data_IF_933824815593
#
_entry.id   IF_933824815593
#
_cell.length_a   1.000
_cell.length_b   1.000
_cell.length_c   1.000
_cell.angle_alpha   90.00
_cell.angle_beta   90.00
_cell.angle_gamma   90.00
#
_symmetry.space_group_name_H-M   'P 1'
#
loop_
_entity.id
_entity.type
_entity.pdbx_description
1 polymer ?
#
# COMPACT_ATOMS: atom_id res chain seq x y z
N UNK A 1 10.53 25.14 37.79
CA UNK A 1 10.96 25.53 36.57
C UNK A 1 11.72 24.07 35.57
N UNK A 2 10.55 23.62 35.00
CA UNK A 2 10.55 24.00 33.68
C UNK A 2 11.32 23.74 33.10
N UNK A 3 11.94 22.87 32.25
CA UNK A 3 13.25 22.79 30.94
C UNK A 3 12.79 21.37 30.74
N UNK A 4 11.39 21.20 29.78
CA UNK A 4 11.17 19.94 29.19
C UNK A 4 10.21 20.38 28.02
N UNK A 5 10.15 21.70 27.68
CA UNK A 5 9.94 21.90 26.22
C UNK A 5 10.78 22.52 24.98
N UNK A 6 11.92 22.38 24.98
CA UNK A 6 12.79 22.95 24.63
C UNK A 6 13.43 21.60 23.22
N UNK A 7 13.33 20.80 23.75
CA UNK A 7 13.82 19.80 22.50
C UNK A 7 12.85 19.33 21.33
N UNK A 8 11.32 19.15 22.04
CA UNK A 8 10.48 18.95 20.77
C UNK A 8 10.37 19.93 19.75
N UNK A 9 10.63 21.63 20.56
CA UNK A 9 9.81 22.74 19.65
C UNK A 9 10.96 22.45 18.43
N UNK A 10 12.19 21.94 18.94
CA UNK A 10 13.43 22.00 17.80
C UNK A 10 13.42 20.77 17.03
N UNK A 11 12.85 20.14 17.66
CA UNK A 11 12.02 18.36 16.44
C UNK A 11 11.68 18.40 14.99
N UNK A 12 10.31 18.94 16.21
CA UNK A 12 8.91 19.56 15.43
C UNK A 12 9.49 21.25 14.49
N UNK A 13 10.95 22.30 15.29
CA UNK A 13 11.04 22.90 14.34
C UNK A 13 12.14 22.64 12.64
N UNK A 14 12.66 21.24 13.24
CA UNK A 14 13.67 20.99 12.20
C UNK A 14 12.80 20.30 11.39
N UNK A 15 11.95 19.11 11.73
CA UNK A 15 10.88 18.77 10.56
C UNK A 15 10.23 19.49 9.95
N UNK A 16 9.24 20.63 10.60
CA UNK A 16 8.95 21.60 9.84
C UNK A 16 9.43 22.45 8.66
N UNK A 17 10.89 22.78 8.57
CA UNK A 17 11.94 23.80 8.00
C UNK A 17 12.55 22.16 6.87
N UNK A 18 12.88 21.05 7.30
CA UNK A 18 12.81 20.13 6.19
C UNK A 18 11.15 19.92 5.31
N UNK A 19 10.29 19.69 5.86
CA UNK A 19 8.81 19.40 5.47
C UNK A 19 8.72 21.06 4.21
N UNK A 20 9.07 22.27 5.12
CA UNK A 20 9.59 23.48 4.20
C UNK A 20 10.08 23.52 3.29
N UNK A 21 11.31 23.35 3.07
CA UNK A 21 12.17 22.94 2.23
C UNK A 21 12.02 21.58 0.90
N UNK A 22 11.42 20.80 1.52
CA UNK A 22 10.61 19.82 0.57
C UNK A 22 9.76 20.53 -0.34
N UNK A 23 9.00 21.02 0.28
CA UNK A 23 7.74 21.66 -0.18
C UNK A 23 8.45 23.01 -0.92
N UNK A 24 8.93 23.85 -0.61
CA UNK A 24 9.86 24.84 -1.42
C UNK A 24 10.49 24.54 -2.48
N UNK A 25 11.28 23.17 -2.42
CA UNK A 25 11.38 22.67 -3.76
C UNK A 25 10.32 21.93 -4.93
N UNK A 26 9.33 21.14 -3.95
CA UNK A 26 8.50 21.08 -4.89
C UNK A 26 8.00 21.94 -5.99
N UNK A 27 7.60 23.89 -5.05
CA UNK A 27 6.82 24.32 -5.35
C UNK A 27 7.50 25.43 -6.28
N UNK A 28 8.81 25.28 -6.17
CA UNK A 28 9.65 26.45 -6.85
C UNK A 28 9.80 25.58 -8.66
N UNK A 29 9.34 24.35 -8.20
CA UNK A 29 8.98 23.35 -9.17
C UNK A 29 7.81 23.00 -10.24
N UNK A 30 6.50 23.50 -9.38
CA UNK A 30 5.54 23.49 -9.89
C UNK A 30 4.57 21.97 -9.50
N UNK A 31 5.62 21.43 -8.56
CA UNK A 31 5.45 20.04 -8.45
C UNK A 31 4.45 19.28 -7.64
N UNK A 32 3.53 20.26 -6.81
CA UNK A 32 2.51 20.04 -5.63
C UNK A 32 1.43 19.40 -6.42
N UNK A 33 0.80 19.73 -7.56
CA UNK A 33 -0.14 19.25 -8.19
C UNK A 33 0.11 17.98 -8.76
N UNK A 34 1.23 17.43 -9.05
CA UNK A 34 1.44 16.08 -8.97
C UNK A 34 0.84 15.06 -7.95
N UNK A 35 1.03 15.39 -6.93
CA UNK A 35 0.48 15.06 -5.30
C UNK A 35 -0.86 15.13 -5.19
N UNK A 36 -1.44 15.74 -6.07
CA UNK A 36 -2.92 16.11 -6.08
C UNK A 36 -3.91 15.18 -6.89
N UNK A 37 -3.02 15.09 -7.98
CA UNK A 37 -3.56 14.47 -9.27
C UNK A 37 -3.22 13.02 -9.09
N UNK A 38 -2.48 12.24 -8.41
CA UNK A 38 -1.68 11.06 -7.62
C UNK A 38 -2.77 10.59 -6.54
N UNK A 39 -3.42 11.52 -5.87
CA UNK A 39 -3.83 11.44 -4.67
C UNK A 39 -5.63 10.99 -5.71
N UNK A 40 -5.88 11.96 -5.83
CA UNK A 40 -7.55 11.60 -7.00
C UNK A 40 -7.32 10.30 -7.45
N UNK A 41 -6.37 9.93 -8.32
CA UNK A 41 -6.62 8.64 -8.97
C UNK A 41 -6.96 7.43 -7.93
N UNK A 42 -7.31 7.58 -7.10
CA UNK A 42 -7.94 6.63 -5.80
C UNK A 42 -9.31 7.58 -5.04
N UNK A 43 -9.12 8.47 -5.27
CA UNK A 43 -10.43 9.33 -4.90
C UNK A 43 -10.14 9.77 -3.52
N UNK A 44 -8.89 9.71 -2.97
CA UNK A 44 -8.60 9.76 -1.49
C UNK A 44 -8.15 11.46 -1.24
N UNK A 45 -9.68 11.67 -0.70
CA UNK A 45 -9.69 13.25 -0.59
C UNK A 45 -9.07 13.56 0.71
N UNK A 46 -8.78 12.89 1.61
CA UNK A 46 -7.71 13.41 2.48
C UNK A 46 -6.03 13.86 1.99
N UNK A 47 -5.63 12.83 1.28
CA UNK A 47 -4.34 13.79 0.74
C UNK A 47 -4.42 14.71 -0.02
N UNK A 48 -5.90 14.51 -0.85
CA UNK A 48 -6.21 15.95 -1.88
C UNK A 48 -6.17 17.01 -1.36
N UNK A 49 -6.96 17.05 -0.04
CA UNK A 49 -7.55 18.28 0.79
C UNK A 49 -6.55 18.51 1.38
N UNK A 50 -5.26 17.98 1.89
CA UNK A 50 -3.88 18.64 2.69
C UNK A 50 -3.17 18.86 1.44
N UNK A 51 -2.66 18.55 0.23
CA UNK A 51 -2.14 19.39 -0.39
C UNK A 51 -2.49 19.99 -0.98
N UNK A 52 -3.99 20.42 -1.71
CA UNK A 52 -5.01 21.54 -2.07
C UNK A 52 -4.33 23.13 -0.57
N UNK A 53 -4.24 22.51 0.52
CA UNK A 53 -4.21 23.54 1.35
C UNK A 53 -2.80 23.51 1.46
N UNK A 54 -1.60 23.00 1.76
CA UNK A 54 -0.28 23.27 1.32
C UNK A 54 -0.15 24.03 -0.18
N UNK A 55 -0.46 23.59 -1.14
CA UNK A 55 -0.31 24.25 -2.40
C UNK A 55 -0.76 25.89 -2.22
N UNK A 56 -1.89 26.30 -1.59
CA UNK A 56 -2.15 27.68 -1.47
C UNK A 56 -1.31 28.40 -0.55
N UNK A 57 -1.06 28.08 0.14
CA UNK A 57 0.35 28.58 1.11
C UNK A 57 1.71 28.94 0.77
N UNK A 58 1.68 28.20 0.11
CA UNK A 58 2.96 28.43 -1.00
C UNK A 58 2.78 29.36 -1.79
N UNK A 59 1.38 29.71 -1.93
CA UNK A 59 1.61 30.68 -3.01
C UNK A 59 1.15 29.95 -4.74
N UNK A 60 0.87 29.09 -4.57
CA UNK A 60 0.01 28.51 -6.18
C UNK A 60 -0.98 29.10 -6.15
N UNK A 61 -1.02 29.17 -7.65
CA UNK A 61 -2.40 29.45 -8.57
C UNK A 61 -3.68 29.49 -7.74
N UNK A 62 -4.36 29.15 -7.59
CA UNK A 62 -5.77 29.14 -7.13
C UNK A 62 -6.58 28.58 -8.50
N UNK A 63 -6.42 29.23 -9.44
CA UNK A 63 -7.28 28.70 -10.81
C UNK A 63 -7.10 27.64 -11.16
N UNK A 64 -5.46 26.72 -10.85
CA UNK A 64 -5.32 25.37 -11.14
C UNK A 64 -6.41 24.42 -10.09
N UNK A 65 -7.04 24.47 -8.89
CA UNK A 65 -7.39 24.11 -8.26
C UNK A 65 -8.95 23.23 -8.72
N UNK A 66 -9.12 24.26 -9.70
CA UNK A 66 -10.55 24.47 -10.47
C UNK A 66 -10.74 23.36 -11.38
N UNK A 67 -9.48 22.73 -11.78
CA UNK A 67 -9.58 21.29 -12.72
C UNK A 67 -8.44 21.34 -13.54
N UNK A 68 -8.15 20.01 -13.87
CA UNK A 68 -6.89 19.54 -15.07
C UNK A 68 -6.92 21.04 -15.95
N UNK A 69 -7.96 20.68 -16.40
CA UNK A 69 -7.98 21.80 -17.45
C UNK A 69 -7.01 23.32 -17.51
N UNK A 70 -7.01 23.96 -16.29
CA UNK A 70 -6.61 24.84 -15.87
C UNK A 70 -5.05 24.83 -15.74
N UNK A 71 -4.62 23.53 -15.43
CA UNK A 71 -3.01 23.61 -14.95
C UNK A 71 -2.21 23.24 -16.54
N UNK A 72 -0.86 24.02 -16.46
CA UNK A 72 0.21 24.09 -17.29
C UNK A 72 0.27 22.65 -18.58
N UNK A 73 0.63 22.84 -19.18
CA UNK A 73 0.31 21.74 -20.26
C UNK A 73 1.66 20.48 -20.29
N UNK A 74 2.63 20.82 -19.48
CA UNK A 74 3.71 20.36 -18.54
C UNK A 74 2.93 18.92 -17.23
N UNK A 75 2.17 19.55 -16.72
CA UNK A 75 1.21 18.95 -15.96
C UNK A 75 0.75 17.56 -16.37
N UNK A 76 -0.37 18.30 -17.55
CA UNK A 76 -1.24 17.49 -18.10
C UNK A 76 -0.80 16.51 -18.75
N UNK A 77 0.36 16.93 -19.52
CA UNK A 77 1.24 15.57 -19.61
C UNK A 77 1.43 14.06 -19.16
N UNK A 78 1.49 14.69 -17.84
CA UNK A 78 1.71 13.47 -16.67
C UNK A 78 0.80 12.45 -16.24
N UNK A 79 -0.21 13.00 -16.68
CA UNK A 79 -1.41 12.42 -16.15
C UNK A 79 -2.05 10.73 -17.12
N UNK A 80 -1.62 10.70 -17.55
CA UNK A 80 -1.07 9.18 -18.73
C UNK A 80 -0.62 8.20 -17.90
N UNK A 81 0.74 8.61 -17.70
CA UNK A 81 1.57 8.02 -16.59
C UNK A 81 1.41 7.72 -15.11
N UNK A 82 0.58 8.93 -14.87
CA UNK A 82 -0.43 8.65 -13.27
C UNK A 82 -1.70 7.92 -13.24
N UNK A 83 -2.08 7.65 -14.31
CA UNK A 83 -3.24 6.90 -14.63
C UNK A 83 -2.33 5.14 -14.59
N UNK A 84 -1.42 5.35 -15.68
CA UNK A 84 -0.56 3.83 -15.71
C UNK A 84 0.11 3.69 -14.20
N UNK A 85 0.68 4.01 -13.55
CA UNK A 85 0.95 3.64 -12.35
C UNK A 85 0.27 3.42 -11.18
N UNK A 86 -0.82 4.07 -11.38
CA UNK A 86 -1.61 3.88 -10.37
C UNK A 86 -2.26 2.45 -10.26
N UNK A 87 -2.41 2.22 -11.64
CA UNK A 87 -3.60 1.02 -11.84
C UNK A 87 -3.04 -0.54 -12.33
N UNK A 88 -2.02 0.11 -13.58
CA UNK A 88 -1.55 -0.89 -14.07
C UNK A 88 -0.23 -0.68 -14.59
N UNK A 89 0.78 -0.35 -13.88
CA UNK A 89 2.09 -0.02 -14.05
C UNK A 89 3.31 -0.68 -14.91
N UNK A 90 2.60 -1.91 -15.49
CA UNK A 90 3.18 -2.56 -16.22
C UNK A 90 3.34 -2.14 -18.12
N UNK A 91 2.23 -1.71 -18.04
CA UNK A 91 1.92 -0.65 -19.00
C UNK A 91 2.77 0.79 -19.50
N UNK A 92 4.01 0.91 -18.43
CA UNK A 92 4.98 2.33 -18.86
C UNK A 92 5.36 2.38 -19.96
N UNK A 93 6.07 3.54 -20.13
CA UNK A 93 6.52 4.09 -21.25
C UNK A 93 7.74 5.37 -20.33
N UNK A 94 8.59 5.12 -21.33
CA UNK A 94 10.41 6.25 -21.34
C UNK A 94 9.76 7.48 -20.31
N UNK A 95 8.81 8.09 -20.12
CA UNK A 95 8.64 9.08 -19.86
C UNK A 95 8.90 9.83 -17.98
N UNK A 96 9.75 11.00 -18.18
CA UNK A 96 9.82 11.94 -16.05
C UNK A 96 10.02 11.16 -15.11
N UNK A 97 11.61 10.35 -14.60
CA UNK A 97 11.72 9.98 -13.72
C UNK A 97 11.40 10.18 -12.37
N UNK A 98 11.40 11.51 -12.26
CA UNK A 98 11.37 12.53 -10.88
C UNK A 98 9.55 12.36 -10.57
N UNK A 99 8.76 12.41 -12.01
CA UNK A 99 7.53 12.23 -11.80
C UNK A 99 7.28 10.93 -10.92
N UNK A 100 8.02 9.86 -11.18
CA UNK A 100 7.81 8.29 -10.90
C UNK A 100 7.36 8.31 -9.62
N UNK A 101 8.56 8.83 -9.01
CA UNK A 101 9.01 8.20 -7.40
C UNK A 101 7.59 8.83 -6.63
N UNK A 102 7.43 10.78 -7.10
CA UNK A 102 6.37 11.20 -6.69
C UNK A 102 4.92 10.48 -6.61
N UNK A 103 4.39 9.95 -8.17
CA UNK A 103 3.78 9.41 -8.11
C UNK A 103 3.23 7.91 -7.55
N UNK A 104 4.32 7.16 -7.49
CA UNK A 104 4.33 5.78 -6.95
C UNK A 104 4.08 6.00 -5.24
N UNK A 105 4.99 6.82 -4.84
CA UNK A 105 4.85 7.20 -3.54
C UNK A 105 3.32 7.45 -3.03
N UNK A 106 2.58 8.64 -3.52
CA UNK A 106 1.50 8.75 -3.19
C UNK A 106 -0.25 8.14 -3.80
N UNK A 107 0.29 7.26 -4.68
CA UNK A 107 -0.41 5.75 -5.05
C UNK A 107 -0.14 4.80 -3.99
N UNK A 108 0.76 4.24 -3.00
CA UNK A 108 1.02 4.05 -1.94
C UNK A 108 0.64 4.61 -0.78
N UNK A 109 0.65 5.79 -0.50
CA UNK A 109 0.09 6.43 0.36
C UNK A 109 -1.06 6.88 0.46
N UNK A 110 -2.01 6.74 -0.86
CA UNK A 110 -3.09 6.64 -0.30
C UNK A 110 -3.72 4.80 -0.36
N UNK A 111 -3.33 3.91 -0.43
CA UNK A 111 -3.45 2.46 0.34
C UNK A 111 -3.07 2.38 2.22
N UNK A 112 -2.44 3.46 2.53
CA UNK A 112 -1.85 3.63 3.67
C UNK A 112 -3.02 4.04 4.32
N UNK A 113 -4.01 5.24 3.54
CA UNK A 113 -4.74 5.73 4.35
C UNK A 113 -6.24 5.34 4.38
N UNK A 114 -6.72 4.98 2.65
CA UNK A 114 -7.86 3.38 3.22
C UNK A 114 -7.55 2.61 3.84
N UNK A 115 -6.32 1.85 4.27
CA UNK A 115 -5.80 0.58 4.98
C UNK A 115 -5.77 0.87 6.25
N UNK A 116 -5.40 2.04 7.12
CA UNK A 116 -5.31 2.42 8.14
C UNK A 116 -6.99 2.99 8.61
N UNK A 117 -7.80 3.54 7.70
CA UNK A 117 -8.81 4.42 7.85
C UNK A 117 -8.27 5.78 8.21
N UNK A 118 -7.60 6.62 7.64
CA UNK A 118 -7.18 7.62 8.22
C UNK A 118 -8.35 8.69 7.16
N UNK A 119 -9.25 9.94 8.22
CA UNK A 119 -9.96 10.77 7.57
C UNK A 119 -9.40 11.95 7.57
N UNK A 120 -9.73 13.52 6.57
CA UNK A 120 -9.70 14.37 6.89
C UNK A 120 -10.80 14.78 7.97
N UNK A 121 -10.21 15.50 9.23
CA UNK A 121 -11.19 15.95 9.89
C UNK A 121 -11.32 17.51 9.48
N UNK A 122 -12.58 17.77 9.19
CA UNK A 122 -13.53 18.32 8.90
C UNK A 122 -14.33 18.64 9.79
N UNK A 123 -14.06 19.69 10.69
CA UNK A 123 -14.89 20.12 11.74
C UNK A 123 -16.30 19.62 12.07
N UNK A 124 -16.89 18.45 12.64
CA UNK A 124 -17.88 18.06 12.64
C UNK A 124 -18.59 16.98 13.50
N UNK A 125 -19.21 17.67 14.61
CA UNK A 125 -19.52 17.37 16.06
C UNK A 125 -20.20 15.69 15.80
N UNK A 126 -19.82 15.36 14.71
CA UNK A 126 -19.96 13.99 14.74
C UNK A 126 -19.31 13.09 13.68
N UNK A 127 -18.11 13.71 13.60
CA UNK A 127 -16.92 12.98 12.65
C UNK A 127 -16.21 11.65 14.11
N UNK A 128 -17.20 10.53 13.72
CA UNK A 128 -16.53 9.35 14.46
C UNK A 128 -14.62 8.78 13.52
N UNK A 129 -13.65 9.84 14.60
CA UNK A 129 -12.55 9.32 14.52
C UNK A 129 -12.32 7.66 14.32
N UNK A 130 -12.06 7.82 13.35
CA UNK A 130 -10.69 5.97 13.49
C UNK A 130 -9.56 6.14 13.82
N UNK A 131 -9.93 7.06 15.28
CA UNK A 131 -8.75 6.80 15.95
C UNK A 131 -8.59 5.50 16.72
N UNK A 132 -7.90 4.43 16.29
CA UNK A 132 -7.39 3.75 17.07
C UNK A 132 -6.50 3.86 18.18
N UNK A 133 -7.48 3.28 19.67
CA UNK A 133 -6.88 4.00 21.05
C UNK A 133 -5.10 4.05 21.19
N UNK A 134 -4.48 5.34 20.87
CA UNK A 134 -3.13 5.00 21.10
C UNK A 134 -2.68 4.27 22.18
N UNK A 135 -1.54 3.81 22.17
CA UNK A 135 -1.44 2.90 23.41
C UNK A 135 -0.46 3.60 24.34
N UNK A 136 -1.91 3.27 25.74
CA UNK A 136 -1.82 3.92 26.77
C UNK A 136 -0.94 2.90 27.73
N UNK A 137 0.43 3.90 28.20
CA UNK A 137 1.31 2.97 28.87
C UNK A 137 0.49 2.80 30.15
N UNK A 138 0.82 1.92 30.65
CA UNK A 138 0.05 1.26 31.70
C UNK A 138 -1.55 1.58 31.78
N UNK A 139 -1.99 0.26 32.02
CA UNK A 139 -3.35 0.02 32.85
C UNK A 139 -3.15 -1.31 33.40
N UNK A 140 -2.42 -1.68 34.43
CA UNK A 140 -2.94 -3.62 34.84
C UNK A 140 -4.17 -3.39 35.77
N UNK A 141 -5.18 -3.77 34.98
CA UNK A 141 -6.02 -4.97 35.92
C UNK A 141 -7.62 -5.27 35.08
N UNK A 142 -8.27 -6.33 35.11
CA UNK A 142 -9.42 -6.85 34.13
C UNK A 142 -10.44 -6.48 34.93
N UNK A 143 -11.66 -5.14 34.79
CA UNK A 143 -12.75 -5.40 35.47
C UNK A 143 -13.66 -6.24 34.61
N UNK A 144 -13.99 -7.54 35.29
CA UNK A 144 -14.70 -8.02 35.12
C UNK A 144 -16.33 -8.02 34.92
N UNK A 145 -17.24 -7.96 34.26
CA UNK A 145 -18.75 -8.08 33.98
C UNK A 145 -18.87 -8.60 32.81
N UNK A 146 -19.66 -9.82 33.21
CA UNK A 146 -20.46 -10.81 31.68
C UNK A 146 -20.36 -10.88 30.48
N UNK A 147 -20.27 -11.95 29.85
CA UNK A 147 -20.98 -13.43 29.90
C UNK A 147 -21.35 -13.97 28.68
N UNK A 148 -20.70 -15.53 28.97
CA UNK A 148 -21.19 -16.16 27.49
C UNK A 148 -20.01 -15.87 25.66
N UNK A 149 -18.94 -16.73 26.17
CA UNK A 149 -18.39 -16.82 24.50
C UNK A 149 -16.92 -17.96 24.48
N UNK A 150 -16.88 -18.51 25.66
CA UNK A 150 -15.34 -19.22 25.82
C UNK A 150 -15.09 -20.26 24.50
N UNK A 151 -16.50 -20.72 23.73
CA UNK A 151 -15.62 -21.62 22.71
C UNK A 151 -15.17 -20.58 21.73
N UNK A 152 -15.43 -19.59 21.00
CA UNK A 152 -15.05 -18.53 20.40
C UNK A 152 -13.81 -18.31 20.77
N UNK A 153 -13.39 -17.94 22.00
CA UNK A 153 -12.43 -17.90 22.01
C UNK A 153 -10.72 -19.00 22.32
N UNK A 154 -11.42 -19.67 22.24
CA UNK A 154 -10.70 -21.24 21.77
C UNK A 154 -10.02 -21.36 20.73
N UNK A 155 -10.96 -20.89 19.70
CA UNK A 155 -10.76 -21.80 18.29
C UNK A 155 -9.80 -20.65 17.51
N UNK A 156 -9.61 -19.21 18.16
CA UNK A 156 -9.29 -18.24 17.75
C UNK A 156 -7.96 -18.17 18.59
N UNK A 157 -7.75 -18.89 19.02
CA UNK A 157 -6.23 -19.20 19.81
C UNK A 157 -5.94 -20.31 19.05
N UNK A 158 -6.23 -21.27 18.54
CA UNK A 158 -6.00 -22.40 17.66
C UNK A 158 -5.37 -22.10 16.44
N UNK A 159 -6.31 -20.99 15.73
CA UNK A 159 -6.27 -20.31 14.26
C UNK A 159 -4.59 -19.65 14.90
N UNK A 160 -4.09 -19.17 15.49
CA UNK A 160 -3.09 -18.75 15.78
C UNK A 160 -1.70 -19.40 15.63
N UNK A 161 -2.23 -20.47 16.85
CA UNK A 161 -1.09 -21.48 17.06
C UNK A 161 -0.94 -22.01 15.63
N UNK A 162 -1.91 -22.78 14.75
CA UNK A 162 -1.51 -23.29 13.80
C UNK A 162 -0.85 -22.78 12.81
N UNK A 163 -1.30 -21.03 12.34
CA UNK A 163 -0.45 -20.53 11.49
C UNK A 163 1.09 -20.64 12.47
N UNK A 164 1.85 -20.43 13.59
CA UNK A 164 2.63 -20.78 14.21
C UNK A 164 3.68 -21.91 13.70
N UNK A 165 2.56 -22.98 13.93
CA UNK A 165 3.19 -24.46 13.69
C UNK A 165 3.28 -24.26 12.08
N UNK A 166 2.59 -24.10 10.82
CA UNK A 166 2.97 -23.91 10.00
C UNK A 166 3.75 -23.20 9.42
N UNK A 167 4.19 -22.43 9.88
CA UNK A 167 5.67 -21.31 9.52
C UNK A 167 7.01 -21.90 10.32
N UNK A 168 6.83 -22.70 11.23
CA UNK A 168 7.92 -23.61 11.66
C UNK A 168 8.10 -24.85 10.61
N UNK A 169 7.05 -25.58 10.07
CA UNK A 169 7.01 -26.69 9.58
C UNK A 169 7.48 -25.96 7.90
N UNK A 170 7.37 -25.29 7.58
CA UNK A 170 7.65 -24.85 6.10
C UNK A 170 9.46 -24.15 6.07
N UNK A 171 10.07 -23.74 7.65
CA UNK A 171 11.55 -23.42 8.02
C UNK A 171 11.79 -24.48 7.89
N UNK A 172 11.34 -25.56 8.27
CA UNK A 172 12.25 -26.96 8.66
C UNK A 172 12.12 -27.76 7.37
N UNK A 173 11.21 -27.62 6.65
CA UNK A 173 11.43 -28.22 5.30
C UNK A 173 12.01 -27.42 4.04
N UNK A 174 12.44 -25.99 4.18
CA UNK A 174 13.34 -25.56 3.46
C UNK A 174 14.99 -25.90 4.01
N UNK A 175 15.11 -26.48 5.00
CA UNK A 175 16.28 -26.80 5.40
C UNK A 175 16.59 -28.18 4.43
N UNK A 176 15.32 -28.62 4.17
CA UNK A 176 15.54 -30.46 4.17
C UNK A 176 16.21 -30.73 2.64
N UNK A 177 16.24 -29.73 1.75
CA UNK A 177 16.71 -29.76 0.16
C UNK A 177 15.97 -30.58 -1.07
N UNK A 178 14.82 -30.70 -0.93
CA UNK A 178 13.90 -31.13 -1.55
C UNK A 178 13.84 -30.25 -2.64
N UNK A 179 14.38 -29.69 -3.17
CA UNK A 179 14.33 -28.66 -4.55
C UNK A 179 13.15 -28.88 -5.81
N UNK A 180 12.49 -27.75 -5.31
CA UNK A 180 11.09 -28.07 -6.07
C UNK A 180 11.55 -27.40 -7.91
N UNK A 181 11.28 -28.22 -8.50
CA UNK A 181 10.92 -27.85 -10.02
C UNK A 181 11.08 -26.60 -10.48
N UNK A 182 11.86 -25.53 -11.05
CA UNK A 182 11.19 -24.39 -11.56
C UNK A 182 10.52 -24.03 -12.59
N UNK A 183 9.94 -25.07 -13.62
CA UNK A 183 8.73 -25.60 -13.83
C UNK A 183 7.32 -25.39 -12.93
N UNK A 184 7.49 -26.32 -11.54
CA UNK A 184 6.82 -26.28 -10.90
C UNK A 184 6.28 -25.20 -10.07
N UNK A 185 7.80 -24.56 -9.72
CA UNK A 185 7.48 -23.05 -9.29
C UNK A 185 6.63 -22.10 -10.30
N UNK A 186 6.86 -22.12 -10.97
CA UNK A 186 6.36 -20.81 -12.55
C UNK A 186 4.65 -21.79 -12.32
N UNK A 187 4.40 -22.94 -12.27
CA UNK A 187 3.16 -23.46 -12.27
C UNK A 187 1.91 -22.99 -10.79
N UNK A 188 2.97 -23.03 -10.09
CA UNK A 188 2.22 -22.63 -8.73
C UNK A 188 2.03 -21.17 -8.93
N UNK A 189 3.11 -20.27 -9.22
CA UNK A 189 2.87 -19.00 -9.33
C UNK A 189 1.67 -18.76 -10.25
N UNK A 190 1.02 -19.04 -11.38
CA UNK A 190 0.19 -18.83 -12.44
C UNK A 190 -1.08 -19.62 -11.30
N UNK A 191 -1.32 -20.72 -10.78
CA UNK A 191 -2.00 -21.08 -10.21
C UNK A 191 -2.23 -19.90 -8.82
N UNK A 192 -1.71 -19.05 -8.35
CA UNK A 192 -1.72 -18.38 -7.39
C UNK A 192 -2.26 -16.78 -7.77
N UNK A 193 -1.72 -16.53 -9.08
CA UNK A 193 -2.12 -15.24 -9.97
C UNK A 193 -3.70 -15.47 -10.32
N UNK A 194 -3.89 -17.16 -10.18
CA UNK A 194 -5.68 -17.12 -10.68
C UNK A 194 -6.44 -17.27 -9.83
N UNK A 195 -6.16 -18.05 -8.34
CA UNK A 195 -6.41 -17.70 -7.47
C UNK A 195 -7.06 -16.04 -6.89
N UNK A 196 -6.30 -14.91 -7.04
CA UNK A 196 -6.23 -13.82 -6.90
C UNK A 196 -7.45 -13.48 -7.69
N UNK A 197 -7.58 -13.79 -8.75
CA UNK A 197 -9.10 -13.68 -9.01
C UNK A 197 -10.37 -13.65 -8.33
N UNK A 198 -10.30 -14.93 -8.07
CA UNK A 198 -11.90 -15.39 -7.25
C UNK A 198 -11.84 -14.37 -5.92
N UNK A 199 -10.94 -13.61 -5.92
CA UNK A 199 -10.83 -12.81 -4.55
C UNK A 199 -11.24 -11.58 -5.01
N UNK A 200 -12.83 -11.59 -5.12
CA UNK A 200 -13.17 -10.36 -5.72
C UNK A 200 -13.92 -9.61 -4.01
N UNK A 201 -13.33 -8.11 -4.45
CA UNK A 201 -13.70 -7.36 -3.27
C UNK A 201 -15.53 -7.08 -2.78
N UNK A 202 -16.38 -7.75 -4.12
CA UNK A 202 -17.24 -7.42 -4.06
C UNK A 202 -18.41 -8.22 -3.14
N UNK A 203 -18.79 -7.46 -1.94
CA UNK A 203 -19.94 -7.68 -1.40
C UNK A 203 -21.40 -8.59 -1.62
N UNK A 204 -21.83 -9.74 -1.51
CA UNK A 204 -22.78 -10.36 -2.26
C UNK A 204 -23.99 -9.17 -1.65
N UNK A 205 -24.54 -8.72 -2.54
CA UNK A 205 -25.32 -7.89 -2.98
C UNK A 205 -26.67 -8.63 -3.97
N UNK A 206 -26.83 -8.95 -2.56
CA UNK A 206 -28.64 -10.36 -2.95
C UNK A 206 -29.88 -8.73 -3.45
N UNK A 207 -30.58 -9.40 -4.93
CA UNK A 207 -31.18 -8.49 -5.58
C UNK A 207 -32.36 -7.62 -4.37
N UNK A 208 -32.65 -7.57 -2.80
CA UNK A 208 -33.17 -7.21 -2.74
C UNK A 208 -33.23 -6.16 -1.35
N UNK A 209 -31.95 -5.49 -1.27
CA UNK A 209 -31.71 -4.07 -0.74
C UNK A 209 -31.32 -2.99 -2.17
N UNK A 210 -31.99 -2.73 -2.56
CA UNK A 210 -32.19 -1.29 -3.32
C UNK A 210 -32.94 -0.55 -2.20
N UNK A 211 -32.05 -0.14 -0.99
CA UNK A 211 -32.60 0.95 -0.29
C UNK A 211 -31.71 1.62 0.90
N UNK A 212 -31.20 2.61 0.73
CA UNK A 212 -31.06 3.44 1.76
C UNK A 212 -29.33 2.90 1.86
N UNK A 213 -28.38 3.20 0.95
CA UNK A 213 -26.99 3.44 1.04
C UNK A 213 -27.27 4.93 0.69
N UNK A 214 -27.31 5.73 1.84
CA UNK A 214 -26.81 7.29 1.51
C UNK A 214 -25.95 7.33 0.66
N UNK A 215 -25.72 7.83 -0.83
CA UNK A 215 -24.61 8.64 -1.61
C UNK A 215 -23.82 9.43 -0.07
N UNK A 216 -23.16 9.15 0.16
CA UNK A 216 -22.05 10.36 0.63
C UNK A 216 -21.48 10.70 -0.19
N UNK A 217 -21.82 11.72 -0.52
CA UNK A 217 -21.56 12.39 -1.85
C UNK A 217 -20.19 13.00 -1.39
N UNK A 218 -19.73 12.39 -2.57
CA UNK A 218 -17.95 12.83 -2.75
C UNK A 218 -17.83 14.22 -2.79
N UNK A 219 -16.69 14.77 -2.30
CA UNK A 219 -16.47 16.63 -2.34
C UNK A 219 -16.40 16.50 -3.62
N UNK A 220 -17.55 17.61 -4.70
CA UNK A 220 -17.74 17.18 -6.31
C UNK A 220 -16.29 17.73 -6.84
N UNK A 221 -14.95 17.88 -6.26
CA UNK A 221 -13.91 18.54 -6.65
C UNK A 221 -12.97 17.86 -6.80
N UNK A 222 -12.89 15.91 -6.72
CA UNK A 222 -11.70 15.65 -6.45
C UNK A 222 -11.33 15.04 -8.24
N UNK A 223 -12.68 14.54 -8.71
CA UNK A 223 -12.63 14.20 -9.99
C UNK A 223 -11.90 14.80 -11.55
N UNK A 224 -11.59 16.51 -10.78
CA UNK A 224 -11.70 17.81 -11.56
C UNK A 224 -10.05 17.21 -12.23
N UNK A 225 -9.46 16.61 -11.38
CA UNK A 225 -8.13 16.45 -11.12
C UNK A 225 -7.70 14.93 -12.26
N UNK A 226 -8.10 14.52 -12.64
CA UNK A 226 -7.99 13.18 -13.17
C UNK A 226 -8.57 13.24 -14.50
N UNK A 227 -7.99 12.61 -15.46
CA UNK A 227 -8.37 12.05 -16.59
C UNK A 227 -8.88 10.02 -17.29
N UNK A 228 -9.95 9.80 -17.90
CA UNK A 228 -10.46 8.06 -17.19
C UNK A 228 -10.42 8.18 -15.99
N UNK A 229 -11.51 8.37 -15.44
CA UNK A 229 -11.74 8.26 -13.86
C UNK A 229 -12.12 6.41 -13.54
N UNK A 230 -13.08 6.34 -14.68
CA UNK A 230 -13.07 4.80 -14.64
C UNK A 230 -12.02 3.73 -15.24
N UNK A 231 -10.42 4.40 -15.45
CA UNK A 231 -9.30 3.57 -15.73
C UNK A 231 -8.74 3.17 -14.31
N UNK A 232 -9.24 1.75 -14.11
CA UNK A 232 -9.34 0.79 -12.68
C UNK A 232 -7.78 -0.33 -12.81
N UNK A 233 -7.24 -1.02 -11.85
CA UNK A 233 -6.62 -2.13 -12.16
C UNK A 233 -7.73 -3.14 -13.00
N UNK A 234 -6.99 -3.94 -13.22
CA UNK A 234 -6.77 -5.14 -14.20
C UNK A 234 -6.25 -6.68 -13.66
N UNK A 235 -6.64 -7.57 -14.00
CA UNK A 235 -6.29 -8.58 -13.50
C UNK A 235 -5.78 -8.97 -14.18
N UNK A 236 -3.79 -9.90 -13.76
CA UNK A 236 -3.18 -10.26 -14.91
C UNK A 236 -3.74 -11.64 -15.77
N UNK A 237 -4.72 -12.09 -15.39
CA UNK A 237 -5.38 -13.51 -15.53
C UNK A 237 -6.40 -13.50 -16.40
N UNK A 238 -7.36 -12.00 -16.56
CA UNK A 238 -8.39 -12.37 -17.53
C UNK A 238 -7.79 -12.69 -18.61
N UNK A 239 -8.34 -13.79 -19.14
CA UNK A 239 -8.13 -14.58 -20.73
C UNK A 239 -8.60 -13.48 -21.88
N UNK A 240 -7.91 -12.94 -22.53
CA UNK A 240 -8.17 -11.87 -23.73
C UNK A 240 -6.27 -11.57 -24.12
N UNK A 241 -6.63 -10.87 -25.23
CA UNK A 241 -5.74 -10.39 -26.30
C UNK A 241 -4.74 -8.91 -25.47
N UNK A 242 -4.79 -8.90 -24.07
CA UNK A 242 -3.79 -8.22 -23.47
C UNK A 242 -3.27 -8.45 -22.35
N UNK A 243 -3.24 -9.63 -21.83
CA UNK A 243 -2.66 -9.98 -20.78
C UNK A 243 -1.28 -9.89 -20.58
N UNK A 244 -0.53 -8.74 -19.97
CA UNK A 244 0.86 -8.50 -19.93
C UNK A 244 1.94 -9.36 -19.43
N UNK A 245 3.08 -10.21 -20.05
CA UNK A 245 3.76 -11.13 -19.47
C UNK A 245 4.03 -11.42 -17.94
N UNK A 246 4.20 -12.51 -17.87
CA UNK A 246 4.10 -12.61 -16.57
C UNK A 246 6.03 -11.88 -16.01
N UNK A 247 6.39 -11.07 -15.15
CA UNK A 247 7.38 -10.24 -14.84
C UNK A 247 8.63 -11.09 -13.85
N UNK A 248 9.27 -11.56 -14.51
CA UNK A 248 10.37 -12.44 -13.55
C UNK A 248 11.35 -11.32 -12.92
N UNK A 249 11.39 -11.55 -11.50
CA UNK A 249 12.12 -10.63 -10.56
C UNK A 249 13.67 -10.75 -10.91
N UNK A 250 13.96 -11.89 -11.43
CA UNK A 250 15.15 -12.01 -11.42
C UNK A 250 15.62 -11.11 -13.21
N UNK A 251 14.82 -11.23 -14.22
CA UNK A 251 15.02 -10.05 -15.04
C UNK A 251 15.32 -8.76 -14.99
N UNK A 252 15.20 -8.01 -13.80
CA UNK A 252 15.16 -6.23 -12.95
C UNK A 252 14.68 -6.45 -11.67
N UNK A 253 15.90 -6.99 -10.86
CA UNK A 253 15.61 -6.73 -9.50
C UNK A 253 15.77 -5.29 -8.90
N UNK A 254 15.28 -4.91 -8.06
CA UNK A 254 15.56 -3.82 -6.85
C UNK A 254 17.09 -3.26 -6.98
N UNK A 255 17.79 -4.60 -6.53
CA UNK A 255 19.85 -4.45 -5.70
C UNK A 255 20.00 -3.97 -7.41
N UNK A 256 20.34 -4.96 -7.88
CA UNK A 256 21.36 -5.21 -9.33
C UNK A 256 20.71 -4.24 -10.54
N UNK A 257 19.43 -3.62 -10.32
CA UNK A 257 19.15 -2.46 -11.80
C UNK A 257 18.45 -1.16 -11.17
N UNK A 258 17.80 -1.42 -10.18
CA UNK A 258 16.45 -0.58 -9.79
C UNK A 258 16.94 0.84 -9.15
N UNK A 259 17.73 0.63 -7.94
CA UNK A 259 18.60 1.44 -7.16
C UNK A 259 19.69 2.10 -7.86
N UNK A 260 20.55 1.14 -8.39
CA UNK A 260 21.54 1.82 -9.32
C UNK A 260 21.35 2.78 -10.36
N UNK A 261 20.24 2.65 -11.15
CA UNK A 261 19.16 3.65 -11.65
C UNK A 261 18.64 4.44 -11.47
N UNK A 262 17.77 4.57 -10.27
CA UNK A 262 17.70 5.79 -9.42
C UNK A 262 19.03 6.47 -8.81
N UNK A 263 19.39 5.90 -8.20
CA UNK A 263 20.89 6.61 -7.91
C UNK A 263 21.76 7.07 -8.67
N UNK A 264 21.51 6.95 -9.96
CA UNK A 264 22.35 7.79 -10.94
C UNK A 264 21.73 8.88 -11.49
N UNK A 265 20.33 8.76 -11.84
CA UNK A 265 19.22 9.86 -11.94
C UNK A 265 19.13 10.89 -10.52
N UNK A 266 19.29 10.38 -9.76
CA UNK A 266 18.22 11.32 -8.42
C UNK A 266 19.28 10.49 -7.18
N UNK A 267 20.32 10.84 -6.70
CA UNK A 267 21.04 9.99 -5.59
C UNK A 267 20.83 10.49 -4.10
N UNK A 268 20.14 11.45 -3.92
CA UNK A 268 19.56 11.54 -2.56
C UNK A 268 18.36 10.75 -2.39
N UNK A 269 17.58 10.46 -3.53
CA UNK A 269 16.22 10.10 -3.24
C UNK A 269 16.05 8.47 -3.62
N UNK A 270 17.75 7.61 -4.45
CA UNK A 270 17.91 6.67 -4.39
C UNK A 270 18.11 6.31 -2.90
N UNK A 271 18.94 6.37 -2.07
CA UNK A 271 19.68 5.92 -0.85
C UNK A 271 18.39 6.20 -0.09
N UNK A 272 17.39 6.95 0.06
CA UNK A 272 16.24 7.17 0.84
C UNK A 272 14.91 5.87 0.77
N UNK A 273 15.10 5.33 -0.67
CA UNK A 273 13.78 4.51 -0.88
C UNK A 273 14.30 3.37 -0.51
N UNK A 274 15.93 2.98 -1.10
CA UNK A 274 16.28 1.75 -0.70
C UNK A 274 16.26 1.34 0.69
N UNK A 275 16.65 2.65 1.74
CA UNK A 275 16.48 2.33 3.44
C UNK A 275 15.27 2.22 3.48
N UNK A 276 14.17 2.78 2.86
CA UNK A 276 12.95 2.76 3.46
C UNK A 276 12.00 1.45 3.22
N UNK A 277 12.51 1.00 1.94
CA UNK A 277 12.35 -0.71 1.81
C UNK A 277 12.52 -1.95 2.44
N UNK A 278 14.27 -1.77 2.90
CA UNK A 278 14.82 -2.63 3.89
C UNK A 278 14.47 -2.07 5.72
N UNK A 279 14.28 -0.56 6.04
CA UNK A 279 13.44 -0.80 7.23
C UNK A 279 12.27 -1.75 7.45
N UNK A 280 11.00 -1.62 6.58
CA UNK A 280 10.13 -1.86 6.37
C UNK A 280 9.61 -3.22 6.08
N UNK A 281 10.81 -4.09 4.94
CA UNK A 281 10.77 -5.09 4.75
C UNK A 281 11.33 -6.24 5.99
N UNK A 282 12.72 -5.65 6.79
CA UNK A 282 12.78 -6.42 7.87
C UNK A 282 12.44 -6.21 9.35
N UNK A 283 11.58 -5.10 9.70
CA UNK A 283 10.84 -4.66 10.40
C UNK A 283 9.88 -5.88 11.09
N UNK A 284 10.84 -5.85 12.31
CA UNK A 284 9.79 -6.97 13.46
C UNK A 284 9.92 -6.76 14.77
N UNK A 285 8.67 -7.09 15.38
CA UNK A 285 8.96 -7.18 17.01
C UNK A 285 9.03 -7.97 17.40
N UNK A 286 9.37 -9.35 16.44
CA UNK A 286 9.65 -10.89 16.72
C UNK A 286 8.31 -11.34 17.85
N UNK A 287 6.90 -10.71 17.13
CA UNK A 287 5.59 -11.36 17.95
C UNK A 287 4.48 -11.55 16.98
N UNK A 288 3.94 -12.26 17.30
CA UNK A 288 2.11 -12.28 16.66
C UNK A 288 1.15 -12.54 17.35
N UNK A 289 0.28 -12.02 16.97
CA UNK A 289 -1.13 -11.54 18.31
C UNK A 289 -0.02 -11.72 19.42
N UNK A 290 -0.57 -12.68 20.41
CA UNK A 290 -0.13 -12.90 22.05
C UNK A 290 0.95 -13.51 21.77
N UNK A 291 2.04 -13.74 21.51
CA UNK A 291 2.95 -14.67 21.30
C UNK A 291 4.37 -14.19 21.47
N UNK A 292 5.40 -13.97 21.52
CA UNK A 292 6.54 -12.63 21.89
C UNK A 292 7.65 -14.39 21.47
N UNK A 293 8.91 -13.69 20.86
CA UNK A 293 10.26 -14.27 20.61
C UNK A 293 9.91 -15.51 19.38
N UNK A 294 8.75 -14.71 18.09
CA UNK A 294 8.63 -15.62 17.30
C UNK A 294 8.95 -15.03 15.87
N UNK A 295 9.64 -15.63 15.26
CA UNK A 295 10.19 -15.17 13.56
C UNK A 295 9.23 -14.94 13.12
N UNK A 296 8.95 -14.00 12.17
CA UNK A 296 7.70 -13.46 11.36
C UNK A 296 8.31 -13.03 10.00
N UNK A 297 9.60 -13.83 9.96
CA UNK A 297 9.89 -13.26 7.93
C UNK A 297 9.77 -14.22 7.62
N UNK A 298 9.20 -15.29 7.32
CA UNK A 298 8.08 -16.09 6.37
C UNK A 298 6.83 -15.53 6.33
N UNK A 299 6.21 -15.23 7.18
CA UNK A 299 4.88 -14.41 7.33
C UNK A 299 5.07 -13.06 6.38
N UNK A 300 5.75 -12.32 6.94
CA UNK A 300 6.05 -11.10 6.05
C UNK A 300 6.60 -11.30 4.66
N UNK A 301 7.58 -11.79 3.90
CA UNK A 301 7.85 -11.90 3.02
C UNK A 301 6.55 -12.77 1.46
N UNK A 302 5.93 -13.62 2.51
CA UNK A 302 4.63 -14.14 1.86
C UNK A 302 3.33 -12.91 1.89
N UNK A 303 3.47 -11.88 2.40
CA UNK A 303 2.43 -10.89 2.22
C UNK A 303 3.28 -9.68 1.22
N UNK A 304 4.40 -9.65 0.91
CA UNK A 304 5.29 -8.72 0.27
C UNK A 304 5.29 -9.61 -1.13
N UNK A 305 5.39 -10.78 -1.46
CA UNK A 305 5.57 -11.85 -2.54
C UNK A 305 4.05 -11.70 -3.44
N UNK A 306 3.19 -12.10 -2.25
CA UNK A 306 1.67 -11.99 -2.82
C UNK A 306 1.08 -10.45 -3.14
N UNK A 307 1.42 -9.61 -2.58
CA UNK A 307 1.76 -8.23 -3.32
C UNK A 307 2.15 -7.86 -4.80
N UNK A 308 3.11 -8.37 -4.58
CA UNK A 308 3.74 -8.74 -6.24
C UNK A 308 3.45 -9.49 -7.15
N UNK A 309 2.87 -10.81 -6.66
CA UNK A 309 2.06 -11.62 -7.46
C UNK A 309 1.06 -11.08 -7.84
N UNK A 310 0.21 -9.85 -7.18
CA UNK A 310 -0.97 -9.41 -7.62
C UNK A 310 -0.59 -8.37 -8.86
N UNK A 311 0.92 -7.79 -8.52
CA UNK A 311 1.39 -6.88 -9.84
C UNK A 311 2.07 -7.61 -10.60
N UNK A 312 1.62 -8.98 -10.81
CA UNK A 312 2.55 -9.80 -12.16
C UNK A 312 3.86 -10.34 -11.88
N UNK A 313 4.46 -9.96 -10.63
CA UNK A 313 5.92 -9.84 -10.34
C UNK A 313 6.47 -11.40 -9.70
N UNK A 314 7.38 -12.12 -10.79
CA UNK A 314 7.45 -13.71 -10.15
C UNK A 314 8.87 -13.78 -9.26
N UNK A 315 8.95 -14.17 -7.97
CA UNK A 315 10.42 -14.73 -7.79
C UNK A 315 10.43 -15.72 -8.29
N UNK A 316 11.77 -16.52 -8.72
CA UNK A 316 11.82 -17.78 -9.29
C UNK A 316 12.70 -18.96 -8.26
N UNK A 317 12.68 -17.83 -6.90
CA UNK A 317 13.35 -18.88 -5.91
C UNK A 317 12.17 -18.72 -4.81
N UNK A 318 10.98 -18.37 -4.50
CA UNK A 318 9.93 -18.32 -4.02
C UNK A 318 8.68 -19.61 -4.33
N UNK A 319 8.49 -20.27 -3.45
CA UNK A 319 7.12 -21.48 -3.28
C UNK A 319 6.01 -20.35 -2.90
N UNK A 320 5.54 -20.25 -4.21
CA UNK A 320 4.54 -19.39 -3.89
C UNK A 320 3.01 -20.29 -3.46
N UNK A 321 3.30 -21.54 -2.85
CA UNK A 321 2.27 -22.02 -2.08
C UNK A 321 2.38 -21.78 -0.60
N UNK A 322 3.32 -20.80 -0.04
CA UNK A 322 4.08 -20.43 0.91
C UNK A 322 2.17 -19.27 0.91
N UNK A 323 2.27 -18.82 0.30
CA UNK A 323 1.42 -17.83 0.46
C UNK A 323 -0.07 -18.19 0.78
N UNK A 324 -0.69 -19.26 0.47
CA UNK A 324 -1.50 -19.91 0.55
C UNK A 324 -2.16 -20.55 2.19
N UNK A 325 -0.75 -21.19 2.34
CA UNK A 325 -0.58 -21.94 3.52
C UNK A 325 -0.49 -20.80 4.63
N UNK A 326 0.22 -19.82 4.32
CA UNK A 326 0.28 -18.70 5.44
C UNK A 326 -1.02 -17.54 5.72
N UNK A 327 -1.41 -17.15 4.43
CA UNK A 327 -1.99 -16.12 4.57
C UNK A 327 -3.86 -16.54 4.05
N UNK A 328 -4.60 -16.10 5.25
CA UNK A 328 -5.82 -16.73 5.35
C UNK A 328 -6.63 -15.92 3.80
N UNK A 329 -7.52 -16.36 3.35
CA UNK A 329 -8.51 -15.66 2.64
C UNK A 329 -9.35 -14.01 2.89
N UNK A 330 -9.45 -14.20 3.57
CA UNK A 330 -9.59 -12.79 4.43
C UNK A 330 -9.13 -11.55 4.49
N UNK A 331 -7.47 -11.67 5.03
CA UNK A 331 -6.13 -11.29 4.52
C UNK A 331 -6.17 -11.01 3.13
N UNK A 332 -6.03 -11.66 2.32
CA UNK A 332 -5.76 -11.52 0.70
C UNK A 332 -6.98 -10.93 0.03
N UNK A 333 -8.03 -10.83 0.55
CA UNK A 333 -9.18 -10.08 0.35
C UNK A 333 -8.79 -8.53 0.41
N UNK A 334 -8.33 -8.66 2.04
CA UNK A 334 -7.83 -7.27 2.14
C UNK A 334 -6.84 -6.09 1.46
N UNK A 335 -5.86 -7.49 1.58
CA UNK A 335 -4.20 -6.80 0.74
C UNK A 335 -4.70 -6.59 -0.81
N UNK A 336 -5.34 -7.40 -1.44
CA UNK A 336 -5.74 -6.72 -2.79
C UNK A 336 -6.40 -6.04 -2.97
N UNK A 337 -7.87 -5.55 -1.97
CA UNK A 337 -8.89 -4.61 -1.64
C UNK A 337 -7.86 -3.07 -1.85
N UNK A 338 -6.91 -3.34 -0.94
CA UNK A 338 -6.21 -2.01 -0.31
C UNK A 338 -4.76 -1.45 -1.41
N UNK A 339 -4.27 -2.57 -2.23
CA UNK A 339 -3.28 -2.57 -3.29
C UNK A 339 -4.06 -1.62 -4.54
N UNK A 340 -5.06 -2.65 -4.76
CA UNK A 340 -5.57 -2.09 -6.24
C UNK A 340 -6.78 -1.32 -6.21
N UNK A 341 -7.61 -1.27 -5.17
CA UNK A 341 -8.97 -0.44 -4.91
C UNK A 341 -9.06 -0.19 -3.77
N UNK A 342 -8.43 1.00 -3.12
CA UNK A 342 -8.06 1.51 -2.35
C UNK A 342 -9.70 2.12 -1.03
N UNK A 343 -10.35 2.78 -2.36
CA UNK A 343 -11.64 3.46 -2.49
C UNK A 343 -12.67 2.23 -1.58
N UNK A 344 -12.66 1.38 -1.87
CA UNK A 344 -13.42 0.03 -1.48
C UNK A 344 -13.19 -0.51 0.00
N UNK A 345 -12.21 -0.66 0.22
CA UNK A 345 -11.53 -0.22 1.85
C UNK A 345 -12.78 -0.05 2.77
N UNK A 346 -13.51 -1.19 3.45
CA UNK A 346 -14.14 -1.01 4.35
C UNK A 346 -13.95 -1.17 6.23
N UNK A 347 -14.93 -0.68 6.84
CA UNK A 347 -14.37 -1.17 8.11
C UNK A 347 -14.17 -2.76 8.88
N UNK A 348 -15.41 -3.25 7.68
CA UNK A 348 -15.79 -4.72 8.10
C UNK A 348 -14.86 -5.66 7.45
N UNK A 349 -13.92 -5.47 6.32
CA UNK A 349 -13.38 -6.00 5.39
C UNK A 349 -11.46 -6.20 6.80
N UNK A 350 -11.57 -4.78 7.23
CA UNK A 350 -10.36 -4.40 8.16
C UNK A 350 -10.75 -5.29 9.22
N UNK A 351 -11.51 -5.61 10.14
CA UNK A 351 -11.90 -6.06 11.27
C UNK A 351 -12.52 -7.35 10.82
N UNK A 352 -12.52 -8.21 9.73
CA UNK A 352 -12.39 -9.48 9.42
C UNK A 352 -11.36 -10.88 9.44
N UNK A 353 -10.37 -9.77 8.83
CA UNK A 353 -8.86 -10.65 8.74
C UNK A 353 -8.27 -10.02 9.92
N UNK A 354 -7.92 -11.51 10.32
CA UNK A 354 -6.93 -11.62 11.55
C UNK A 354 -7.41 -11.21 12.89
N UNK A 355 -8.41 -11.76 13.43
CA UNK A 355 -9.30 -10.69 14.66
C UNK A 355 -9.03 -10.88 16.37
N UNK A 356 -7.89 -11.68 15.67
CA UNK A 356 -7.06 -12.02 17.62
C UNK A 356 -5.53 -11.39 17.39
N UNK A 357 -5.28 -10.29 16.42
CA UNK A 357 -4.27 -9.71 15.73
C UNK A 357 -4.07 -8.66 16.34
N UNK A 358 -3.22 -7.91 17.06
CA UNK A 358 -2.99 -6.49 17.66
C UNK A 358 -3.32 -5.14 16.15
N UNK A 359 -4.18 -4.26 16.72
CA UNK A 359 -3.86 -3.31 15.59
C UNK A 359 -2.74 -2.71 15.10
N UNK A 360 -1.47 -2.76 15.69
CA UNK A 360 -0.44 -2.63 15.42
C UNK A 360 0.05 -3.32 14.08
N UNK A 361 -0.22 -4.73 14.38
CA UNK A 361 0.45 -5.47 13.32
C UNK A 361 -0.47 -5.67 11.86
N UNK A 362 -2.03 -5.03 12.29
CA UNK A 362 -3.06 -4.61 10.94
C UNK A 362 -2.42 -3.47 10.10
N UNK A 363 -1.65 -2.39 11.04
CA UNK A 363 -0.79 -1.52 10.54
C UNK A 363 0.28 -1.67 10.23
N UNK A 364 1.32 -2.79 10.58
CA UNK A 364 2.41 -2.99 9.82
C UNK A 364 2.37 -3.98 8.67
N UNK A 365 0.65 -4.58 8.34
CA UNK A 365 0.93 -5.41 6.82
C UNK A 365 0.74 -4.38 6.31
N UNK A 366 0.19 -2.91 6.45
CA UNK A 366 -0.28 -1.79 5.61
C UNK A 366 1.23 -1.36 5.05
N UNK A 367 2.00 -0.87 6.12
CA UNK A 367 3.47 -1.43 5.66
C UNK A 367 4.19 -1.91 4.70
N UNK A 368 4.04 -3.04 5.04
CA UNK A 368 4.65 -4.23 4.13
C UNK A 368 4.04 -4.32 2.72
N UNK A 369 1.95 -3.72 2.55
CA UNK A 369 1.82 -3.37 1.30
C UNK A 369 1.91 -2.04 0.67
N UNK A 370 2.39 -0.99 1.75
CA UNK A 370 2.63 -0.27 0.67
C UNK A 370 3.93 0.41 -0.30
N UNK A 371 4.78 -0.64 0.60
CA UNK A 371 6.27 -0.34 -0.13
C UNK A 371 6.17 -1.61 -0.89
N UNK A 372 5.76 -2.23 -0.63
CA UNK A 372 5.90 -3.97 -1.69
C UNK A 372 4.85 -3.37 -3.26
N UNK A 373 3.68 -2.30 -2.96
CA UNK A 373 2.69 -1.60 -4.16
C UNK A 373 3.96 -0.74 -4.73
N UNK A 374 4.62 0.02 -4.09
CA UNK A 374 5.36 1.21 -4.26
C UNK A 374 6.78 0.53 -5.24
N UNK A 375 7.38 -0.33 -4.75
CA UNK A 375 8.42 -0.92 -4.91
C UNK A 375 8.02 -1.45 -6.60
N UNK A 376 6.68 -2.29 -6.55
CA UNK A 376 6.13 -3.14 -8.06
C UNK A 376 6.04 -1.91 -8.95
N UNK A 377 5.64 -0.88 -8.65
CA UNK A 377 5.45 0.22 -9.49
C UNK A 377 6.60 0.66 -10.28
N UNK A 378 7.62 1.11 -9.10
CA UNK A 378 9.00 1.67 -9.34
C UNK A 378 9.70 0.79 -10.77
N UNK A 379 9.85 -0.88 -10.51
CA UNK A 379 10.55 -1.59 -10.83
C UNK A 379 10.07 -1.64 -12.59
N UNK A 380 8.90 -1.62 -12.71
CA UNK A 380 8.42 -1.39 -13.94
C UNK A 380 8.44 -0.35 -14.97
N UNK A 381 8.51 0.70 -13.87
CA UNK A 381 8.75 2.06 -14.57
C UNK A 381 10.39 2.40 -14.79
N UNK A 382 11.01 1.50 -14.18
CA UNK A 382 12.56 1.98 -14.14
C UNK A 382 13.13 0.95 -15.40
N UNK A 383 12.46 -0.60 -15.44
CA UNK A 383 12.68 -1.19 -16.31
C UNK A 383 12.46 -0.92 -17.53
N UNK A 384 11.34 0.19 -18.24
CA UNK A 384 10.93 0.83 -19.07
C UNK A 384 11.71 1.36 -19.46
N UNK A 385 12.75 2.64 -18.56
CA UNK A 385 13.29 3.28 -19.16
C UNK A 385 14.54 2.68 -19.33
N UNK A 386 15.06 1.97 -19.06
CA UNK A 386 16.46 1.14 -19.00
C UNK A 386 16.54 0.79 -20.20
N UNK A 387 15.61 0.11 -20.67
CA UNK A 387 14.55 -0.56 -22.11
C UNK A 387 15.18 0.94 -23.39
N UNK A 388 14.73 1.83 -22.90
CA UNK A 388 14.69 3.21 -23.46
C UNK A 388 16.07 3.60 -23.99
N UNK A 389 16.91 3.50 -22.57
CA UNK A 389 18.57 3.98 -22.84
C UNK A 389 19.56 2.91 -23.58
N UNK A 390 18.80 1.61 -23.50
CA UNK A 390 19.97 1.08 -24.18
C UNK A 390 19.24 0.62 -25.76
#
# INVERSE_FOLDING_TARGET
>A
MIFHGSNEILQEGVESAQRRLFIEAFVSTGRVDNITMAAARHHCSYLVGFHMGEFLQVGGDPAWLRGLQYAPQKLRNLNEINKILAHQPWLITKEHIEALVLLTHYHSLASFVFGCGINLELDQEAGHIFRPPSPRSCDSSPSSEDGTNSSSSNDAMEDVEMLMERMKLLQECQLEEEGVTQEEMETRFEMEKRESLLVTPSGEVGPHLKGNIAEHSLPPNVLCFVEDPEFGYKDFTRRGEQTPPTFRAQDYTWEDHGYSLINRLYPDVGQLLDEKFQVVYNLTYNTIAMHSGVDTSMLRRAIWNYVHCVFGIRYDDYDYREVNQLLERSLKIYIKTVACYPEKTTKRMYTHFWRHFKHSEKVHVNLLLLEARMQAALLYALRAITRYMT
#
